data_IF_988168080655
#
_entry.id   IF_988168080655
#
_cell.length_a   1.000
_cell.length_b   1.000
_cell.length_c   1.000
_cell.angle_alpha   90.00
_cell.angle_beta   90.00
_cell.angle_gamma   90.00
#
_symmetry.space_group_name_H-M   'P 1'
#
loop_
_entity.id
_entity.type
_entity.pdbx_description
1 polymer ?
#
# COMPACT_ATOMS: atom_id res chain seq x y z
N UNK A 1 24.96 -1.56 -5.70
CA UNK A 1 23.56 -1.66 -6.38
C UNK A 1 22.70 -0.42 -6.64
N UNK A 2 23.08 0.85 -5.60
CA UNK A 2 21.98 1.89 -6.15
C UNK A 2 22.95 2.85 -7.30
N UNK A 3 24.09 2.79 -7.22
CA UNK A 3 24.94 3.23 -7.96
C UNK A 3 24.97 2.90 -9.37
N UNK A 4 24.40 1.44 -9.36
CA UNK A 4 23.98 0.61 -10.96
C UNK A 4 23.03 1.01 -10.72
N UNK A 5 21.76 1.38 -10.54
CA UNK A 5 20.31 1.91 -10.73
C UNK A 5 20.66 3.34 -11.01
N UNK A 6 21.68 4.64 -10.75
CA UNK A 6 21.65 5.64 -11.07
C UNK A 6 22.15 6.15 -12.35
N UNK A 7 23.56 5.29 -12.83
CA UNK A 7 23.48 4.84 -13.90
C UNK A 7 22.95 4.07 -15.06
N UNK A 8 22.04 3.44 -14.62
CA UNK A 8 21.24 2.81 -15.78
C UNK A 8 19.76 4.10 -15.85
N UNK A 9 19.86 4.99 -14.86
CA UNK A 9 18.79 5.78 -15.22
C UNK A 9 19.33 7.21 -16.16
N UNK A 10 20.97 7.26 -15.97
CA UNK A 10 21.31 8.13 -17.02
C UNK A 10 21.29 7.94 -18.48
N UNK A 11 21.68 6.38 -18.51
CA UNK A 11 21.72 6.41 -20.08
C UNK A 11 20.18 6.08 -20.60
N UNK A 12 19.06 5.47 -19.62
CA UNK A 12 17.01 5.67 -19.67
C UNK A 12 16.85 7.43 -20.34
N UNK A 13 17.38 8.31 -19.37
CA UNK A 13 16.96 10.08 -20.05
C UNK A 13 18.15 10.35 -21.13
N UNK A 14 19.06 9.83 -21.33
CA UNK A 14 19.67 9.91 -22.49
C UNK A 14 19.29 9.99 -23.89
N UNK A 15 18.56 8.62 -23.72
CA UNK A 15 17.41 7.84 -24.70
C UNK A 15 16.44 8.23 -24.82
N UNK A 16 15.98 9.09 -23.64
CA UNK A 16 14.41 9.61 -24.08
C UNK A 16 13.85 8.49 -23.40
N UNK A 17 14.04 7.44 -23.04
CA UNK A 17 13.22 6.14 -22.56
C UNK A 17 11.99 6.81 -21.98
N UNK A 18 12.00 7.79 -21.40
CA UNK A 18 10.48 8.06 -20.16
C UNK A 18 9.48 8.95 -21.17
N UNK A 19 9.33 9.07 -22.17
CA UNK A 19 8.55 9.38 -23.85
C UNK A 19 7.63 8.77 -23.41
N UNK A 20 7.60 7.24 -23.31
CA UNK A 20 6.47 6.31 -23.37
C UNK A 20 5.69 6.67 -22.26
N UNK A 21 5.61 7.48 -21.26
CA UNK A 21 5.61 7.61 -19.68
C UNK A 21 4.77 8.91 -19.62
N UNK A 22 4.74 9.53 -20.19
CA UNK A 22 4.52 10.87 -20.21
C UNK A 22 2.76 11.12 -19.98
N UNK A 23 2.26 11.53 -18.43
CA UNK A 23 1.22 12.07 -18.38
C UNK A 23 0.86 12.98 -17.34
N UNK A 24 -0.25 13.38 -17.36
CA UNK A 24 -0.20 14.70 -16.06
C UNK A 24 -0.68 13.75 -14.96
N UNK A 25 -0.79 15.00 -13.47
CA UNK A 25 -1.08 13.92 -12.14
C UNK A 25 -2.30 13.83 -11.90
N UNK A 26 -2.95 13.99 -12.49
CA UNK A 26 -4.73 13.46 -12.30
C UNK A 26 -4.53 11.81 -12.94
N UNK A 27 -5.36 11.13 -12.22
CA UNK A 27 -5.66 9.64 -13.01
C UNK A 27 -6.79 9.35 -13.56
N UNK A 28 -7.21 9.06 -15.16
CA UNK A 28 -7.74 9.23 -16.29
C UNK A 28 -9.09 8.37 -15.52
N UNK A 29 -8.87 7.34 -14.94
CA UNK A 29 -9.77 6.58 -14.40
C UNK A 29 -10.72 6.93 -13.14
N UNK A 30 -10.23 8.13 -12.68
CA UNK A 30 -10.78 8.52 -11.39
C UNK A 30 -10.60 7.62 -9.91
N UNK A 31 -9.45 6.47 -10.07
CA UNK A 31 -9.75 5.74 -9.39
C UNK A 31 -8.02 5.31 -8.47
N UNK A 32 -8.46 5.45 -7.45
CA UNK A 32 -7.23 4.87 -6.31
C UNK A 32 -6.97 3.55 -5.76
N UNK A 33 -5.71 2.91 -6.31
CA UNK A 33 -6.21 0.88 -5.52
C UNK A 33 -5.03 1.37 -4.40
N UNK A 34 -5.29 0.64 -3.25
CA UNK A 34 -4.35 0.28 -1.78
C UNK A 34 -4.09 -0.58 -1.88
N UNK A 35 -2.71 -0.92 -2.21
CA UNK A 35 -2.52 -2.80 -2.19
C UNK A 35 -1.16 -2.94 -1.46
N UNK A 36 -0.78 -4.01 -1.23
CA UNK A 36 0.55 -4.28 -0.56
C UNK A 36 1.71 -4.16 -1.45
N UNK A 37 2.56 -3.83 -0.71
CA UNK A 37 4.06 -3.68 -1.67
C UNK A 37 4.55 -4.72 -1.78
N UNK A 38 4.55 -5.81 -1.75
CA UNK A 38 4.70 -7.06 -1.98
C UNK A 38 5.13 -7.16 -3.53
N UNK A 39 6.79 -7.55 -4.06
CA UNK A 39 7.20 -6.99 -5.22
C UNK A 39 6.38 -7.93 -5.94
N UNK A 40 6.16 -9.31 -5.94
CA UNK A 40 5.20 -9.85 -7.15
C UNK A 40 3.68 -9.24 -7.69
N UNK A 41 3.29 -7.82 -6.74
CA UNK A 41 2.45 -7.24 -7.46
C UNK A 41 2.81 -5.79 -8.00
N UNK A 42 4.00 -5.70 -8.14
CA UNK A 42 4.63 -4.19 -8.72
C UNK A 42 4.10 -4.39 -10.32
N UNK A 43 3.88 -5.08 -11.33
CA UNK A 43 3.91 -5.65 -12.10
C UNK A 43 2.52 -6.42 -12.06
N UNK A 44 2.23 -7.13 -11.98
CA UNK A 44 0.95 -8.07 -12.05
C UNK A 44 -0.55 -7.43 -11.51
N UNK A 45 0.14 -6.41 -10.52
CA UNK A 45 -1.44 -5.91 -10.23
C UNK A 45 -2.04 -4.86 -11.21
N UNK A 46 -1.15 -3.83 -11.56
CA UNK A 46 -2.11 -3.11 -12.62
C UNK A 46 -2.38 -3.84 -14.32
N UNK A 47 -1.68 -4.63 -14.62
CA UNK A 47 -1.93 -5.76 -15.92
C UNK A 47 -3.17 -6.40 -15.52
N UNK A 48 -3.29 -7.08 -14.78
CA UNK A 48 -4.33 -7.76 -14.02
C UNK A 48 -5.71 -6.98 -13.90
N UNK A 49 -5.04 -5.38 -13.80
CA UNK A 49 -6.72 -4.78 -13.49
C UNK A 49 -6.18 -3.91 -14.74
N UNK A 50 -6.00 -4.18 -15.91
CA UNK A 50 -5.62 -3.85 -17.64
C UNK A 50 -5.50 -1.65 -17.32
N UNK A 51 -4.55 -1.76 -16.34
CA UNK A 51 -3.91 -0.31 -15.62
C UNK A 51 -2.78 -0.34 -16.45
N UNK A 52 -3.08 1.15 -17.46
CA UNK A 52 -1.60 1.62 -17.70
C UNK A 52 -1.09 2.97 -16.51
N UNK A 53 0.24 3.59 -16.90
CA UNK A 53 0.73 4.85 -16.62
C UNK A 53 -0.58 6.31 -16.50
N UNK A 54 -0.73 6.90 -15.82
CA UNK A 54 -1.50 7.83 -15.64
C UNK A 54 -3.28 7.28 -15.36
N UNK A 55 -3.75 6.05 -15.36
CA UNK A 55 -4.79 5.66 -15.03
C UNK A 55 -5.53 6.04 -13.77
N UNK A 56 -4.49 4.92 -13.12
CA UNK A 56 -4.89 5.23 -11.43
C UNK A 56 -3.72 5.48 -10.34
N UNK A 57 -4.04 5.97 -9.71
CA UNK A 57 -3.17 6.07 -8.31
C UNK A 57 -3.15 5.31 -7.38
N UNK A 58 -1.75 4.83 -7.40
CA UNK A 58 -1.13 3.66 -7.09
C UNK A 58 -0.69 3.68 -5.23
N UNK A 59 -1.11 3.36 -4.13
CA UNK A 59 -1.37 3.52 -2.97
C UNK A 59 -0.56 2.19 -2.28
N UNK A 60 0.91 1.86 -2.09
CA UNK A 60 1.51 0.67 -1.20
C UNK A 60 1.93 0.39 -0.16
N UNK A 61 1.31 0.27 0.67
CA UNK A 61 2.57 -0.27 1.93
C UNK A 61 2.48 -1.57 2.63
N UNK A 62 2.95 -1.84 4.20
CA UNK A 62 2.95 -3.23 4.10
C UNK A 62 1.34 -3.92 4.90
N UNK A 63 1.16 -5.12 3.80
CA UNK A 63 -0.24 -5.86 3.89
C UNK A 63 -1.08 -5.21 3.09
N UNK A 64 -0.86 -3.75 2.39
CA UNK A 64 -2.37 -2.98 1.42
C UNK A 64 -3.63 -2.62 2.58
N UNK A 65 -3.15 -2.02 3.54
CA UNK A 65 -4.14 -2.15 5.25
C UNK A 65 -4.32 -0.28 5.14
N UNK A 66 -5.23 0.35 5.85
CA UNK A 66 -5.12 1.14 6.79
C UNK A 66 -5.35 0.72 7.56
N UNK A 67 -4.12 1.16 8.85
CA UNK A 67 -4.32 0.91 10.18
C UNK A 67 -4.77 1.61 10.98
N UNK A 68 -5.11 3.05 10.80
CA UNK A 68 -5.68 3.65 11.98
C UNK A 68 -6.27 4.96 10.78
N UNK A 69 -7.18 5.66 11.21
CA UNK A 69 -8.34 6.21 10.88
C UNK A 69 -7.20 7.56 10.31
N UNK A 70 -5.87 7.97 10.78
CA UNK A 70 -5.20 8.84 10.29
C UNK A 70 -3.71 8.61 10.02
N UNK A 71 -3.55 7.27 9.46
CA UNK A 71 -2.27 7.08 8.73
C UNK A 71 -2.15 7.43 7.98
N UNK A 72 -0.41 7.14 6.94
CA UNK A 72 0.06 7.61 5.41
C UNK A 72 -0.74 7.16 4.59
N UNK A 73 -1.79 5.71 4.65
CA UNK A 73 -2.79 5.74 3.35
C UNK A 73 -4.23 5.82 3.16
N UNK A 74 -4.05 6.43 4.93
CA UNK A 74 -5.86 7.25 4.87
C UNK A 74 -5.45 8.73 4.42
N UNK A 75 -4.45 9.33 4.79
CA UNK A 75 -3.98 10.63 4.15
C UNK A 75 -4.03 10.37 2.97
N UNK A 76 -3.07 9.60 1.69
CA UNK A 76 -3.11 9.86 0.79
C UNK A 76 -3.95 9.34 -0.18
N UNK A 77 -5.19 8.83 0.46
CA UNK A 77 -6.80 8.54 0.07
C UNK A 77 -7.69 9.97 -0.34
N UNK A 78 -6.94 10.37 1.02
CA UNK A 78 -7.88 11.93 1.40
C UNK A 78 -7.54 13.20 0.63
N UNK A 79 -5.89 12.95 -0.01
CA UNK A 79 -5.12 13.78 -1.00
C UNK A 79 -5.72 13.12 -2.35
N UNK A 80 -5.91 11.92 -2.64
CA UNK A 80 -6.51 11.47 -3.89
C UNK A 80 -8.10 11.89 -4.36
N UNK A 81 -8.80 11.76 -3.76
CA UNK A 81 -10.46 12.78 -3.55
C UNK A 81 -10.28 13.56 -3.45
N UNK A 82 -9.74 14.61 -2.88
CA UNK A 82 -10.07 16.30 -2.53
C UNK A 82 -8.82 16.81 -3.71
N UNK A 83 -7.77 16.24 -4.14
CA UNK A 83 -6.93 16.88 -4.60
C UNK A 83 -6.53 16.29 -6.51
N UNK A 84 -7.02 15.07 -6.70
CA UNK A 84 -7.05 14.54 -7.87
C UNK A 84 -7.92 13.87 -8.29
N UNK A 85 -9.33 14.23 -7.58
CA UNK A 85 -10.55 13.70 -8.29
C UNK A 85 -11.16 12.71 -8.38
N UNK A 86 -10.25 11.65 -7.42
CA UNK A 86 -10.69 10.52 -7.47
C UNK A 86 -11.99 10.07 -6.55
N UNK A 87 -12.75 8.95 -7.57
CA UNK A 87 -14.43 9.15 -6.98
C UNK A 87 -14.07 7.69 -6.32
N UNK A 88 -13.40 6.81 -6.94
CA UNK A 88 -13.39 5.48 -6.84
C UNK A 88 -12.36 4.75 -6.07
N UNK A 89 -12.53 3.83 -5.13
CA UNK A 89 -11.15 3.33 -4.26
C UNK A 89 -11.03 1.92 -4.56
N UNK A 90 -10.42 1.09 -4.90
CA UNK A 90 -10.05 -0.23 -4.61
C UNK A 90 -8.90 -0.44 -3.76
N UNK A 91 -9.69 -1.57 -2.71
CA UNK A 91 -8.59 -1.95 -1.90
C UNK A 91 -8.50 -3.33 -2.06
N UNK A 92 -6.91 -4.25 -2.51
CA UNK A 92 -6.60 -4.88 -3.14
C UNK A 92 -5.44 -5.87 -2.67
N UNK A 93 -5.96 -6.63 -1.46
CA UNK A 93 -5.54 -8.05 -0.83
C UNK A 93 -4.53 -8.57 -1.57
N UNK A 94 -3.95 -9.64 -1.84
CA UNK A 94 -3.06 -10.99 -1.92
C UNK A 94 -3.09 -12.01 -0.98
N UNK A 95 -3.17 -13.17 -1.98
CA UNK A 95 -2.53 -14.56 -1.13
C UNK A 95 -1.20 -14.56 -0.77
N UNK A 96 -1.15 -15.75 0.03
CA UNK A 96 0.59 -15.60 0.96
C UNK A 96 1.17 -14.11 1.17
N UNK A 97 0.11 -13.25 1.46
CA UNK A 97 0.82 -12.03 2.36
C UNK A 97 1.71 -12.49 3.69
N UNK A 98 2.72 -11.76 3.30
CA UNK A 98 3.97 -11.67 4.73
C UNK A 98 3.11 -11.02 5.85
N UNK A 99 2.51 -10.01 5.43
CA UNK A 99 2.45 -9.48 6.42
C UNK A 99 1.04 -10.24 7.00
N UNK A 100 0.48 -11.68 7.12
CA UNK A 100 -0.47 -12.15 7.60
C UNK A 100 0.69 -12.95 8.57
N UNK A 101 2.02 -13.36 9.19
CA UNK A 101 2.69 -13.40 10.16
C UNK A 101 3.56 -12.79 10.53
N UNK A 102 2.97 -11.28 10.63
CA UNK A 102 4.27 -10.14 11.43
C UNK A 102 3.12 -10.24 13.01
N UNK A 103 4.41 -10.55 13.40
CA UNK A 103 4.31 -10.30 15.39
C UNK A 103 5.70 -9.22 15.83
N UNK A 104 5.05 -8.84 16.86
CA UNK A 104 6.16 -7.81 17.41
C UNK A 104 7.27 -8.82 18.08
N UNK A 105 6.96 -10.03 17.69
CA UNK A 105 8.19 -10.80 18.98
C UNK A 105 9.26 -11.08 18.20
N UNK A 106 8.95 -11.22 16.64
CA UNK A 106 10.16 -11.73 15.51
C UNK A 106 10.73 -10.19 15.04
N UNK A 107 9.85 -8.64 15.30
CA UNK A 107 10.27 -7.39 14.84
C UNK A 107 11.41 -7.49 15.76
N UNK A 108 10.57 -7.16 17.41
CA UNK A 108 12.11 -7.23 18.25
C UNK A 108 13.53 -7.93 18.38
N UNK A 109 13.41 -9.66 18.00
CA UNK A 109 14.29 -10.59 18.31
C UNK A 109 15.65 -9.81 16.93
N UNK A 110 14.97 -9.13 15.81
CA UNK A 110 15.27 -8.66 14.06
C UNK A 110 16.38 -7.29 14.65
N UNK A 111 15.36 -6.42 15.51
CA UNK A 111 16.14 -5.35 15.80
C UNK A 111 16.88 -5.38 16.84
N UNK A 112 17.20 -6.66 17.97
CA UNK A 112 18.44 -6.50 19.01
C UNK A 112 19.30 -7.08 17.94
N UNK A 113 19.18 -7.81 17.74
CA UNK A 113 20.22 -8.50 16.21
C UNK A 113 21.01 -7.60 15.53
N UNK A 114 20.35 -6.27 15.04
CA UNK A 114 20.80 -5.27 14.47
C UNK A 114 21.49 -4.03 15.10
N UNK A 115 21.34 -4.08 16.61
CA UNK A 115 21.76 -3.37 17.78
C UNK A 115 21.00 -2.48 17.68
N UNK A 116 19.68 -2.12 17.68
CA UNK A 116 18.68 -1.67 18.32
C UNK A 116 18.55 -2.18 19.66
N UNK A 117 18.54 -1.25 20.65
CA UNK A 117 18.74 -1.37 22.48
C UNK A 117 17.38 -1.43 23.02
N UNK A 118 17.22 -2.62 23.95
CA UNK A 118 15.95 -2.59 24.51
C UNK A 118 15.05 -1.02 25.08
N UNK A 119 16.43 -0.11 25.61
CA UNK A 119 16.22 1.09 26.11
C UNK A 119 15.95 1.91 25.17
N UNK A 120 16.06 1.86 23.38
CA UNK A 120 15.78 2.68 22.94
C UNK A 120 14.23 2.46 22.36
N UNK A 121 13.37 1.25 22.75
CA UNK A 121 12.28 0.61 22.14
C UNK A 121 11.09 1.00 23.35
N UNK A 122 12.04 0.74 24.20
CA UNK A 122 10.94 1.17 25.98
C UNK A 122 10.96 2.74 25.49
N UNK A 123 11.87 3.91 25.23
CA UNK A 123 11.70 5.17 25.07
C UNK A 123 10.53 5.19 24.31
N UNK A 124 10.70 4.82 22.79
CA UNK A 124 9.43 4.72 21.75
C UNK A 124 8.06 4.62 22.46
N UNK A 125 8.02 3.70 23.24
CA UNK A 125 6.56 3.49 24.15
C UNK A 125 6.19 4.69 25.06
N UNK A 126 7.42 4.69 25.69
CA UNK A 126 6.79 6.13 26.55
C UNK A 126 6.78 7.50 25.70
N UNK A 127 6.77 7.50 24.48
CA UNK A 127 6.69 8.26 23.76
C UNK A 127 5.03 8.48 23.16
N UNK A 128 4.32 6.69 23.97
CA UNK A 128 3.01 7.20 23.16
C UNK A 128 2.90 6.15 21.95
N UNK A 129 4.03 5.42 21.51
CA UNK A 129 3.75 4.35 20.18
C UNK A 129 3.50 2.76 20.81
N UNK A 130 2.57 2.49 20.74
CA UNK A 130 2.48 0.78 20.91
C UNK A 130 2.93 0.46 19.57
N UNK A 131 4.12 0.06 19.75
CA UNK A 131 4.93 -0.73 19.09
C UNK A 131 4.61 -2.37 18.47
N UNK A 132 3.71 -2.73 19.84
CA UNK A 132 3.16 -4.34 19.27
C UNK A 132 1.66 -4.39 18.59
N UNK A 133 0.85 -3.11 18.96
CA UNK A 133 -0.27 -3.03 17.21
C UNK A 133 0.29 -3.06 16.15
N UNK A 134 1.39 -2.09 16.49
CA UNK A 134 1.79 -0.98 15.09
C UNK A 134 2.64 -1.78 14.58
N UNK A 135 3.11 -3.31 14.89
CA UNK A 135 3.83 -4.25 14.27
C UNK A 135 3.10 -5.56 13.59
N UNK A 136 1.85 -5.52 14.42
CA UNK A 136 1.44 -6.56 14.26
C UNK A 136 0.52 -6.79 12.88
N UNK A 137 0.32 -7.75 12.45
CA UNK A 137 0.15 -8.52 11.10
C UNK A 137 -1.70 -8.37 10.98
N UNK A 138 -2.52 -9.60 10.47
CA UNK A 138 -3.42 -9.68 10.63
C UNK A 138 -3.28 -11.28 9.91
N UNK A 139 -4.80 -12.01 10.99
CA UNK A 139 -4.72 -13.29 11.01
C UNK A 139 -5.47 -13.86 10.08
N UNK A 140 -6.26 -12.93 8.85
CA UNK A 140 -6.93 -13.59 7.67
C UNK A 140 -7.44 -12.28 6.86
N UNK A 141 -6.86 -12.54 5.61
CA UNK A 141 -7.14 -12.03 4.46
C UNK A 141 -8.23 -11.31 4.24
N UNK A 142 -9.42 -11.73 3.70
CA UNK A 142 -11.02 -11.13 3.43
C UNK A 142 -11.48 -10.28 5.06
N UNK A 143 -11.54 -10.50 6.46
CA UNK A 143 -11.35 -9.97 7.16
C UNK A 143 -10.53 -8.46 7.57
N UNK A 144 -9.00 -8.73 6.83
CA UNK A 144 -8.69 -7.25 6.84
C UNK A 144 -8.83 -6.23 5.85
N UNK A 145 -9.39 -7.07 4.47
CA UNK A 145 -9.70 -6.11 3.21
C UNK A 145 -10.90 -5.78 3.99
N UNK A 146 -11.66 -6.14 4.84
CA UNK A 146 -13.18 -5.68 5.09
C UNK A 146 -13.55 -4.74 5.76
N UNK A 147 -12.45 -4.63 6.99
CA UNK A 147 -12.02 -3.76 7.74
C UNK A 147 -11.06 -2.42 7.59
N UNK A 148 -10.15 -2.91 6.41
CA UNK A 148 -9.98 -1.63 6.08
C UNK A 148 -10.92 -0.88 4.93
N UNK A 149 -12.02 -1.34 3.74
CA UNK A 149 -12.93 -0.87 3.64
C UNK A 149 -13.68 0.26 4.29
N UNK A 150 -13.71 -0.45 5.20
CA UNK A 150 -15.41 -0.36 6.24
C UNK A 150 -14.66 0.85 7.07
N UNK A 151 -13.43 1.32 7.76
CA UNK A 151 -12.59 1.87 7.60
C UNK A 151 -12.13 3.18 7.02
N UNK A 152 -12.15 3.33 5.88
CA UNK A 152 -12.24 4.21 4.66
C UNK A 152 -13.58 4.61 4.68
N UNK A 153 -14.81 3.72 4.33
CA UNK A 153 -16.26 4.07 4.14
C UNK A 153 -16.54 5.15 5.16
N UNK A 154 -16.24 4.69 6.64
CA UNK A 154 -16.27 5.95 7.97
C UNK A 154 -15.60 6.47 8.39
N UNK A 155 -14.98 6.92 7.37
CA UNK A 155 -14.03 7.80 7.94
C UNK A 155 -14.54 9.52 7.53
N UNK A 156 -14.68 9.76 8.35
CA UNK A 156 -15.27 11.91 8.42
C UNK A 156 -14.97 12.22 7.37
N UNK A 157 -13.85 11.77 7.23
CA UNK A 157 -13.45 13.13 5.55
C UNK A 157 -13.66 12.48 4.56
N UNK A 158 -14.20 11.28 3.85
CA UNK A 158 -14.44 10.41 2.90
C UNK A 158 -15.93 10.75 2.81
N UNK A 159 -16.13 11.55 1.30
CA UNK A 159 -17.74 11.53 0.79
C UNK A 159 -18.20 10.42 0.74
N UNK A 160 -19.65 10.52 1.03
CA UNK A 160 -20.46 9.44 0.88
C UNK A 160 -20.69 8.45 -0.71
N UNK A 161 -20.30 9.39 -1.67
CA UNK A 161 -20.31 9.07 -2.98
C UNK A 161 -18.99 8.77 -3.63
N UNK A 162 -18.51 8.78 -2.80
CA UNK A 162 -17.05 7.67 -3.05
C UNK A 162 -17.05 6.35 -3.51
N UNK A 163 -17.05 5.46 -3.80
CA UNK A 163 -17.38 4.21 -4.14
C UNK A 163 -15.92 3.57 -3.67
N UNK A 164 -16.00 2.74 -2.86
CA UNK A 164 -15.27 1.79 -2.23
C UNK A 164 -15.09 0.47 -2.35
N UNK A 165 -14.16 -0.22 -2.81
CA UNK A 165 -14.50 -1.95 -2.89
C UNK A 165 -13.19 -2.66 -2.66
N UNK A 166 -13.55 -3.66 -1.89
CA UNK A 166 -12.10 -4.58 -1.62
C UNK A 166 -12.19 -5.90 -2.55
N UNK A 167 -11.27 -6.26 -2.81
CA UNK A 167 -10.87 -7.38 -3.53
C UNK A 167 -9.61 -8.35 -3.22
N UNK A 168 -8.99 -9.52 -3.51
CA UNK A 168 -8.12 -10.11 -3.02
C UNK A 168 -7.41 -10.93 -4.62
N UNK A 169 -6.54 -10.62 -4.80
CA UNK A 169 -5.82 -11.60 -6.24
C UNK A 169 -4.91 -12.29 -5.72
N UNK A 170 -4.95 -13.28 -6.32
CA UNK A 170 -4.24 -14.38 -6.26
C UNK A 170 -2.52 -13.90 -7.42
N UNK A 171 -1.94 -14.33 -5.91
CA UNK A 171 -0.57 -13.66 -6.61
C UNK A 171 0.14 -14.92 -6.98
N UNK A 172 -0.25 -16.39 -6.83
CA UNK A 172 0.24 -17.36 -7.72
C UNK A 172 -0.30 -18.07 -9.21
N UNK A 173 -1.52 -18.11 -8.73
CA UNK A 173 -2.08 -18.62 -9.51
C UNK A 173 -3.02 -17.17 -10.85
N UNK A 174 -2.32 -16.43 -10.69
CA UNK A 174 -3.07 -15.34 -11.88
C UNK A 174 -4.25 -14.90 -12.60
N UNK A 175 -5.22 -14.21 -11.33
CA UNK A 175 -6.16 -13.43 -12.07
C UNK A 175 -7.66 -13.67 -11.49
N UNK A 176 -7.61 -13.86 -10.41
CA UNK A 176 -9.16 -13.18 -9.56
C UNK A 176 -9.33 -12.28 -8.79
N UNK A 177 -9.55 -11.84 -8.81
CA UNK A 177 -10.26 -10.84 -7.80
C UNK A 177 -11.66 -11.03 -7.04
N UNK A 178 -11.72 -11.67 -5.86
CA UNK A 178 -13.19 -12.00 -5.43
C UNK A 178 -13.10 -11.48 -3.93
N UNK A 179 -13.81 -10.79 -3.94
CA UNK A 179 -14.60 -10.13 -2.33
C UNK A 179 -15.77 -10.39 -1.95
#
# INVERSE_FOLDING_TARGET
MIDQIINYNKTFVSQKGYEKYITDKYPDKKLAVLSCMDTRLTELLPAALGLKNGDAKIIKNAGGLVISAFDSAMRSLIVAIYELGVTEIMVVAHSHCGACHMNYDHFHQEMIARGITDETLNTIRKCGVDLDSWLEGFKDTHTSVRKTVDTIKTHPLVPKDVVVRGFIIDSEKIGRAHV
#
